data_IF_559579024097
#
_entry.id   IF_559579024097
#
_cell.length_a   1.000
_cell.length_b   1.000
_cell.length_c   1.000
_cell.angle_alpha   90.00
_cell.angle_beta   90.00
_cell.angle_gamma   90.00
#
_symmetry.space_group_name_H-M   'P 1'
#
loop_
_entity.id
_entity.type
_entity.pdbx_description
1 polymer ?
#
# COMPACT_ATOMS: atom_id res chain seq x y z
N UNK A 1 2.67 36.78 -20.22
CA UNK A 1 2.71 35.37 -19.82
C UNK A 1 4.06 34.10 -19.57
N UNK A 2 4.31 33.46 -18.60
CA UNK A 2 5.18 32.61 -19.08
C UNK A 2 4.23 31.65 -19.66
N UNK A 3 4.91 31.06 -20.73
CA UNK A 3 4.16 30.00 -21.58
C UNK A 3 4.20 28.59 -20.65
N UNK A 4 2.80 28.27 -20.39
CA UNK A 4 2.48 26.87 -19.41
C UNK A 4 3.27 26.02 -20.04
N UNK A 5 4.29 25.24 -19.34
CA UNK A 5 4.98 23.51 -19.33
C UNK A 5 3.84 22.55 -19.94
N UNK A 6 4.34 22.36 -21.16
CA UNK A 6 3.50 21.15 -21.57
C UNK A 6 3.00 20.09 -20.52
N UNK A 7 1.74 19.32 -20.05
CA UNK A 7 1.27 18.19 -19.70
C UNK A 7 3.13 17.00 -19.59
N UNK A 8 3.33 16.68 -18.42
CA UNK A 8 3.89 15.82 -18.61
C UNK A 8 5.42 15.67 -18.37
N UNK A 9 5.55 17.23 -18.75
CA UNK A 9 7.36 17.50 -18.30
C UNK A 9 7.61 17.39 -17.06
N UNK A 10 9.17 16.62 -17.02
CA UNK A 10 9.82 16.44 -15.87
C UNK A 10 11.42 17.25 -16.05
N UNK A 11 11.46 17.98 -15.04
CA UNK A 11 13.34 18.76 -14.83
C UNK A 11 14.00 17.26 -14.80
N UNK A 12 15.13 17.18 -16.12
CA UNK A 12 16.26 16.27 -16.36
C UNK A 12 17.27 17.31 -15.77
N UNK A 13 17.88 17.14 -14.15
CA UNK A 13 19.32 17.85 -14.13
C UNK A 13 19.60 18.64 -15.06
N UNK A 14 19.10 19.52 -15.67
CA UNK A 14 19.72 20.73 -16.60
C UNK A 14 18.42 21.29 -17.00
N UNK A 15 18.96 22.18 -17.59
CA UNK A 15 17.50 23.11 -18.53
C UNK A 15 16.87 22.52 -19.20
N UNK A 16 16.89 21.57 -19.54
CA UNK A 16 16.23 20.94 -20.97
C UNK A 16 15.30 20.15 -20.34
N UNK A 17 13.62 20.16 -20.43
CA UNK A 17 12.38 19.43 -20.06
C UNK A 17 12.41 18.35 -20.79
N UNK A 18 12.54 16.76 -20.16
CA UNK A 18 12.26 16.03 -20.26
C UNK A 18 10.77 15.79 -20.45
N UNK A 19 10.18 14.91 -21.78
CA UNK A 19 8.76 14.76 -21.84
C UNK A 19 8.89 13.31 -21.99
N UNK A 20 7.76 12.46 -20.90
CA UNK A 20 7.67 10.91 -21.28
C UNK A 20 6.08 10.92 -22.21
N UNK A 21 6.64 9.70 -22.88
CA UNK A 21 5.54 9.39 -24.28
C UNK A 21 5.59 7.86 -23.65
N UNK A 22 4.38 7.30 -24.64
CA UNK A 22 4.52 5.77 -24.09
C UNK A 22 5.49 5.09 -25.49
N UNK A 23 5.87 5.87 -26.05
CA UNK A 23 7.03 5.41 -26.82
C UNK A 23 8.75 4.99 -26.24
N UNK A 24 8.55 6.19 -25.14
CA UNK A 24 10.08 6.12 -24.17
C UNK A 24 9.64 5.94 -22.55
N UNK A 25 8.61 5.33 -22.38
CA UNK A 25 8.36 5.14 -20.86
C UNK A 25 9.15 3.73 -21.03
N UNK A 26 9.85 3.89 -19.42
CA UNK A 26 10.00 2.48 -19.23
C UNK A 26 9.45 1.25 -18.91
N UNK A 27 9.76 0.33 -18.93
CA UNK A 27 8.43 -0.96 -18.89
C UNK A 27 8.52 -1.38 -17.44
N UNK A 28 7.18 -0.88 -17.14
CA UNK A 28 6.90 -1.08 -14.94
C UNK A 28 6.49 -2.06 -14.48
N UNK A 29 6.80 -2.32 -13.59
CA UNK A 29 6.20 -3.64 -13.18
C UNK A 29 6.15 -3.48 -11.43
N UNK A 30 5.41 -4.18 -10.55
CA UNK A 30 5.17 -3.72 -8.98
C UNK A 30 4.40 -5.09 -8.09
N UNK A 31 4.16 -4.36 -7.36
CA UNK A 31 3.28 -5.10 -6.30
C UNK A 31 1.60 -4.65 -6.99
N UNK A 32 0.61 -5.56 -6.96
CA UNK A 32 -0.70 -5.51 -6.37
C UNK A 32 -1.19 -4.45 -6.29
N UNK A 33 -0.48 -4.14 -4.94
CA UNK A 33 -0.75 -3.05 -3.94
C UNK A 33 -0.77 -1.44 -4.38
N UNK A 34 0.32 -1.32 -5.53
CA UNK A 34 0.88 -0.15 -5.83
C UNK A 34 0.58 -0.31 -7.47
N UNK A 35 0.05 -0.86 -7.80
CA UNK A 35 -0.78 -0.98 -9.81
C UNK A 35 -1.09 0.50 -9.43
N UNK A 36 -2.73 0.50 -8.76
CA UNK A 36 -3.68 2.62 -8.89
C UNK A 36 -2.20 3.41 -8.97
N UNK A 37 -1.36 3.61 -7.80
CA UNK A 37 -0.25 4.50 -8.10
C UNK A 37 0.20 4.73 -9.08
N UNK A 38 0.84 3.47 -9.76
CA UNK A 38 1.48 3.73 -11.33
C UNK A 38 0.55 4.21 -12.63
N UNK A 39 -0.51 3.95 -12.18
CA UNK A 39 -1.87 4.17 -13.00
C UNK A 39 -1.54 5.91 -13.21
N UNK A 40 -1.93 5.93 -11.78
CA UNK A 40 -1.73 7.90 -11.31
C UNK A 40 -0.78 8.60 -11.80
N UNK A 41 0.56 7.77 -11.83
CA UNK A 41 1.61 8.43 -12.36
C UNK A 41 1.63 8.20 -13.87
N UNK A 42 1.43 7.46 -14.74
CA UNK A 42 1.23 7.08 -16.00
C UNK A 42 0.27 8.42 -16.38
N UNK A 43 -1.20 7.96 -16.10
CA UNK A 43 -1.98 9.67 -16.45
C UNK A 43 -1.31 10.84 -16.21
N UNK A 44 -0.64 11.13 -15.27
CA UNK A 44 0.31 12.83 -15.43
C UNK A 44 1.29 12.72 -16.13
N UNK A 45 2.23 11.95 -15.91
CA UNK A 45 3.48 11.94 -16.82
C UNK A 45 2.99 11.86 -18.54
N UNK A 46 2.19 11.60 -19.00
CA UNK A 46 1.62 11.18 -20.55
C UNK A 46 0.38 12.22 -20.62
N UNK A 47 -0.30 12.75 -19.75
CA UNK A 47 -1.65 13.99 -19.97
C UNK A 47 -2.75 12.74 -20.29
N UNK A 48 -3.25 11.42 -20.04
CA UNK A 48 -3.99 11.08 -20.38
C UNK A 48 -4.95 10.22 -19.05
N UNK A 49 -5.99 9.84 -19.45
CA UNK A 49 -6.68 9.56 -18.44
C UNK A 49 -5.79 8.12 -18.26
N UNK A 50 -6.95 7.85 -16.28
CA UNK A 50 -6.80 6.31 -15.74
C UNK A 50 -6.98 5.41 -16.74
N UNK A 51 -8.18 5.08 -17.13
CA UNK A 51 -8.50 4.43 -18.29
C UNK A 51 -7.63 4.22 -19.50
N UNK A 52 -7.23 4.89 -20.29
CA UNK A 52 -6.70 5.19 -21.31
C UNK A 52 -4.64 4.48 -20.71
N UNK A 53 -4.40 4.81 -19.89
CA UNK A 53 -2.64 4.06 -18.82
C UNK A 53 -3.49 2.81 -18.61
N UNK A 54 -4.24 2.24 -18.26
CA UNK A 54 -4.58 0.58 -17.61
C UNK A 54 -3.50 0.16 -18.26
N UNK A 55 -3.81 -0.76 -19.57
CA UNK A 55 -3.21 -1.26 -20.24
C UNK A 55 -1.34 -1.12 -20.02
N UNK A 56 -0.71 -0.09 -19.45
CA UNK A 56 0.72 0.24 -19.15
C UNK A 56 0.98 -0.38 -18.22
N UNK A 57 0.03 -0.80 -17.20
CA UNK A 57 0.17 -1.31 -15.73
C UNK A 57 -0.46 -2.47 -15.61
N UNK A 58 0.16 -3.71 -15.98
CA UNK A 58 0.07 -5.49 -15.82
C UNK A 58 1.19 -5.63 -14.46
N UNK A 59 1.01 -5.32 -13.54
CA UNK A 59 2.06 -5.66 -12.55
C UNK A 59 2.51 -7.07 -12.23
N UNK A 60 3.10 -7.70 -12.18
CA UNK A 60 3.55 -9.47 -11.95
C UNK A 60 3.54 -9.46 -10.29
N UNK A 61 3.15 -8.83 -9.58
CA UNK A 61 3.02 -8.99 -8.09
C UNK A 61 4.69 -8.77 -7.41
N UNK A 62 4.76 -8.65 -6.31
CA UNK A 62 6.26 -7.88 -5.81
C UNK A 62 7.27 -9.12 -6.07
N UNK A 63 7.52 -10.17 -5.96
CA UNK A 63 8.47 -11.46 -6.40
C UNK A 63 8.81 -11.39 -7.56
N UNK A 64 7.32 -11.91 -8.38
CA UNK A 64 7.85 -11.50 -10.38
C UNK A 64 8.46 -10.52 -10.55
N UNK A 65 7.69 -9.66 -9.68
CA UNK A 65 8.30 -7.91 -10.56
C UNK A 65 9.65 -7.42 -10.65
N UNK A 66 10.18 -7.90 -9.33
CA UNK A 66 11.95 -8.35 -8.89
C UNK A 66 12.79 -9.31 -9.93
N UNK A 67 12.01 -10.24 -10.18
CA UNK A 67 12.60 -11.41 -10.95
C UNK A 67 12.20 -10.82 -12.13
N UNK A 68 11.07 -10.02 -13.01
CA UNK A 68 11.53 -9.66 -14.41
C UNK A 68 12.36 -8.45 -14.35
N UNK A 69 12.50 -7.34 -13.24
CA UNK A 69 14.18 -6.74 -13.12
C UNK A 69 15.01 -7.57 -13.52
N UNK A 70 15.21 -7.98 -12.94
CA UNK A 70 17.24 -9.06 -13.08
C UNK A 70 17.13 -9.92 -14.37
N UNK A 71 15.65 -9.83 -14.30
CA UNK A 71 16.03 -10.70 -16.17
C UNK A 71 16.09 -9.26 -16.87
N UNK A 72 15.81 -8.47 -17.00
CA UNK A 72 15.80 -7.43 -18.31
C UNK A 72 14.72 -7.15 -18.88
N UNK A 73 13.28 -7.72 -18.58
CA UNK A 73 12.31 -7.45 -18.73
C UNK A 73 11.36 -6.44 -17.95
N UNK A 74 11.95 -6.01 -17.49
CA UNK A 74 11.23 -4.52 -16.52
C UNK A 74 12.39 -3.95 -16.52
N UNK A 75 12.25 -2.38 -16.55
CA UNK A 75 13.42 -1.01 -16.59
C UNK A 75 13.15 -0.85 -15.25
N UNK A 76 11.53 -0.73 -14.49
CA UNK A 76 11.75 0.55 -13.65
C UNK A 76 10.43 -0.51 -12.32
N UNK A 77 11.21 -0.93 -11.40
CA UNK A 77 9.72 -1.55 -10.29
C UNK A 77 9.50 -0.97 -9.34
N UNK A 78 7.93 -0.78 -9.25
CA UNK A 78 7.71 0.01 -8.00
C UNK A 78 6.69 -0.91 -6.76
N UNK A 79 7.39 -1.24 -5.80
CA UNK A 79 6.87 -2.59 -5.22
C UNK A 79 6.48 -2.62 -3.38
N UNK A 80 6.46 -3.23 -2.93
CA UNK A 80 6.26 -3.48 -1.56
C UNK A 80 8.24 -4.11 -1.07
N UNK A 81 8.87 -4.19 -0.12
CA UNK A 81 9.91 -5.12 -0.11
C UNK A 81 9.90 -6.54 -0.77
N UNK A 82 10.67 -6.43 -1.16
CA UNK A 82 10.87 -8.36 -1.64
C UNK A 82 10.88 -9.45 -0.39
N UNK A 83 10.43 -10.53 -0.86
CA UNK A 83 10.87 -11.55 0.14
C UNK A 83 12.01 -11.75 0.65
N UNK A 84 12.53 -12.46 1.47
CA UNK A 84 14.20 -12.48 2.34
C UNK A 84 15.08 -13.10 1.23
N UNK A 85 14.82 -14.03 0.35
CA UNK A 85 15.61 -14.31 -0.29
C UNK A 85 15.47 -13.81 -1.60
N UNK A 86 14.94 -13.00 -2.46
CA UNK A 86 14.93 -11.93 -3.37
C UNK A 86 15.51 -10.95 -2.85
N UNK A 87 15.67 -10.33 -1.32
CA UNK A 87 16.41 -9.24 -1.25
C UNK A 87 17.68 -9.52 -1.06
N UNK A 88 18.04 -10.41 -0.41
CA UNK A 88 19.71 -11.50 -0.55
C UNK A 88 20.28 -11.19 -2.08
N UNK A 89 19.47 -12.15 -2.97
CA UNK A 89 19.37 -12.08 -4.61
C UNK A 89 20.14 -10.48 -5.15
N UNK A 90 19.18 -9.55 -4.99
CA UNK A 90 19.32 -7.84 -5.33
C UNK A 90 20.72 -7.71 -5.23
N UNK A 91 20.87 -8.14 -3.63
CA UNK A 91 22.06 -7.24 -2.82
C UNK A 91 23.55 -7.64 -3.09
N UNK A 92 23.15 -9.54 -3.19
CA UNK A 92 24.61 -9.63 -3.65
C UNK A 92 24.82 -9.57 -5.06
N UNK A 93 23.88 -9.52 -6.01
CA UNK A 93 24.13 -8.62 -7.42
C UNK A 93 25.02 -7.63 -7.09
N UNK A 94 24.72 -6.23 -6.60
CA UNK A 94 25.32 -4.92 -5.95
C UNK A 94 25.31 -4.25 -7.32
N UNK A 95 23.88 -5.02 -7.66
CA UNK A 95 23.76 -3.75 -9.44
C UNK A 95 22.32 -3.02 -9.22
N UNK A 96 21.35 -3.23 -8.09
CA UNK A 96 20.09 -2.67 -8.29
C UNK A 96 20.06 -1.68 -7.03
N UNK A 97 19.82 -0.86 -7.78
CA UNK A 97 18.85 0.53 -6.61
C UNK A 97 17.94 -0.44 -5.57
N UNK A 98 17.41 0.32 -4.60
CA UNK A 98 16.38 0.26 -4.10
C UNK A 98 15.95 1.05 -3.20
N UNK A 99 14.97 2.10 -3.50
CA UNK A 99 15.05 2.91 -2.19
C UNK A 99 13.48 3.28 -2.19
N UNK A 100 13.12 3.41 -0.71
CA UNK A 100 11.85 3.99 -0.57
C UNK A 100 11.63 4.68 -0.82
N UNK A 101 9.85 5.17 -1.61
CA UNK A 101 9.30 6.40 -1.57
C UNK A 101 8.55 6.80 -1.16
N UNK A 102 7.62 5.50 -0.67
CA UNK A 102 6.42 5.99 0.13
C UNK A 102 6.03 4.52 0.73
N UNK A 103 4.96 5.00 1.88
CA UNK A 103 4.24 4.13 3.04
C UNK A 103 3.29 4.35 2.90
N UNK A 104 2.57 2.74 3.37
CA UNK A 104 1.28 2.79 3.08
C UNK A 104 1.14 2.20 4.70
N UNK A 105 0.13 1.90 5.07
CA UNK A 105 -0.32 1.62 6.47
C UNK A 105 -1.64 0.57 6.65
N UNK A 106 -1.72 -0.34 7.14
CA UNK A 106 -2.99 -1.07 7.47
C UNK A 106 -3.44 -0.62 9.19
N UNK A 107 -4.90 -0.49 9.35
CA UNK A 107 -5.11 0.35 9.61
C UNK A 107 -6.68 -0.49 9.78
N UNK A 108 -7.15 -0.58 11.35
CA UNK A 108 -7.95 -1.55 11.71
C UNK A 108 -9.67 -0.31 11.87
N UNK A 109 -10.44 -1.25 11.63
CA UNK A 109 -11.78 -0.88 12.02
C UNK A 109 -12.56 -1.23 12.51
N UNK A 110 -13.78 -0.59 13.45
CA UNK A 110 -14.76 -1.27 14.05
C UNK A 110 -16.16 -0.40 13.69
N UNK A 111 -17.16 -0.93 13.38
CA UNK A 111 -18.56 -0.09 14.02
C UNK A 111 -17.95 1.30 15.13
N UNK A 112 -19.09 2.09 14.53
CA UNK A 112 -18.73 3.21 15.45
C UNK A 112 -19.76 3.44 17.01
N UNK A 113 -20.21 1.99 16.98
CA UNK A 113 -21.12 1.86 17.72
C UNK A 113 -19.97 0.81 19.41
N UNK A 114 -18.93 0.27 18.23
CA UNK A 114 -18.43 0.13 19.80
C UNK A 114 -17.09 0.98 19.97
N UNK A 115 -17.32 0.30 21.41
CA UNK A 115 -16.96 1.67 22.70
C UNK A 115 -15.06 1.59 22.33
N UNK A 116 -14.64 0.15 21.96
CA UNK A 116 -13.13 0.32 22.07
C UNK A 116 -12.54 1.35 21.03
N UNK A 117 -11.35 2.32 21.56
CA UNK A 117 -10.94 3.34 20.57
C UNK A 117 -9.72 2.82 20.04
N UNK A 118 -9.07 1.91 20.78
CA UNK A 118 -7.69 1.44 20.26
C UNK A 118 -7.02 -0.33 20.95
N UNK A 119 -6.45 -1.10 20.55
CA UNK A 119 -5.70 -1.69 20.67
C UNK A 119 -4.01 -1.58 20.92
N UNK A 120 -3.97 -2.46 21.16
CA UNK A 120 -1.90 -2.52 21.06
C UNK A 120 -1.89 -3.51 20.03
N UNK A 121 -0.90 -3.73 19.16
CA UNK A 121 0.08 -4.60 18.44
C UNK A 121 -0.19 -6.18 18.42
N UNK A 122 0.12 -6.61 19.69
CA UNK A 122 0.25 -7.37 20.22
C UNK A 122 -1.17 -8.27 20.54
N UNK A 123 -2.21 -7.12 21.07
CA UNK A 123 -3.85 -7.54 21.40
C UNK A 123 -4.13 -8.11 19.79
N UNK A 124 -4.07 -7.05 18.34
CA UNK A 124 -4.45 -7.30 17.23
C UNK A 124 -4.20 -8.98 16.97
N UNK A 125 -2.83 -9.39 17.01
CA UNK A 125 -2.20 -10.09 16.42
C UNK A 125 -3.07 -11.57 17.47
N UNK A 126 -3.18 -11.13 18.67
CA UNK A 126 -3.99 -12.20 19.72
C UNK A 126 -5.28 -12.65 19.19
N UNK A 127 -6.00 -11.34 18.35
CA UNK A 127 -7.08 -11.48 18.07
C UNK A 127 -7.26 -12.40 17.06
N UNK A 128 -6.36 -12.38 15.76
CA UNK A 128 -6.14 -12.71 14.79
C UNK A 128 -5.53 -14.57 14.72
N UNK A 129 -5.18 -14.88 15.84
CA UNK A 129 -4.47 -16.17 16.01
C UNK A 129 -5.81 -16.83 17.17
N UNK A 130 -6.53 -15.97 17.61
CA UNK A 130 -8.03 -16.45 18.09
C UNK A 130 -7.62 -16.29 19.92
N UNK A 131 -6.01 -15.89 20.23
CA UNK A 131 -6.02 -16.50 21.62
C UNK A 131 -7.24 -15.41 22.28
N UNK A 132 -7.46 -13.79 21.70
CA UNK A 132 -8.37 -12.77 22.28
C UNK A 132 -9.57 -13.50 21.07
N UNK A 133 -10.72 -13.92 22.10
CA UNK A 133 -12.04 -14.07 21.33
C UNK A 133 -13.35 -13.03 21.78
N UNK A 134 -13.23 -12.08 22.92
CA UNK A 134 -14.09 -11.64 23.62
C UNK A 134 -13.36 -9.73 23.44
N UNK A 135 -14.29 -9.31 23.35
CA UNK A 135 -14.02 -7.41 24.00
C UNK A 135 -14.20 -7.44 25.12
N UNK A 136 -14.50 -7.53 25.91
CA UNK A 136 -13.89 -7.65 27.39
C UNK A 136 -12.50 -7.59 27.56
N UNK A 137 -11.98 -9.04 26.94
CA UNK A 137 -10.68 -9.25 27.23
C UNK A 137 -9.38 -7.57 26.79
N UNK A 138 -10.22 -7.13 26.25
CA UNK A 138 -9.36 -5.91 25.63
C UNK A 138 -10.56 -4.52 26.05
N UNK A 139 -10.81 -4.03 27.01
CA UNK A 139 -11.60 -3.10 27.27
C UNK A 139 -13.13 -2.93 26.72
N UNK A 140 -13.50 -3.41 26.19
CA UNK A 140 -14.86 -3.42 25.60
C UNK A 140 -16.30 -3.99 26.27
N UNK A 141 -17.28 -4.54 25.45
CA UNK A 141 -18.20 -4.95 25.59
C UNK A 141 -17.98 -6.48 26.11
N UNK A 142 -19.14 -7.56 26.84
CA UNK A 142 -19.09 -8.60 26.75
C UNK A 142 -19.52 -9.44 25.83
N UNK A 143 -18.79 -8.95 24.59
CA UNK A 143 -19.51 -9.30 23.18
C UNK A 143 -18.28 -10.25 22.40
N UNK A 144 -18.87 -11.78 21.62
CA UNK A 144 -17.58 -12.20 21.40
C UNK A 144 -17.22 -11.08 19.92
N UNK A 145 -16.01 -11.29 19.61
CA UNK A 145 -15.49 -10.72 18.23
C UNK A 145 -15.07 -11.67 17.27
N UNK A 146 -15.76 -10.72 16.20
CA UNK A 146 -15.74 -11.70 14.85
C UNK A 146 -14.65 -10.67 13.80
N UNK A 147 -13.44 -11.23 13.56
CA UNK A 147 -12.47 -10.83 13.10
C UNK A 147 -12.45 -11.58 11.81
N UNK A 148 -12.70 -10.26 10.84
CA UNK A 148 -12.97 -10.35 9.06
C UNK A 148 -11.61 -10.58 8.81
N UNK A 149 -11.15 -11.12 7.78
CA UNK A 149 -10.33 -11.30 6.66
C UNK A 149 -10.50 -11.17 5.08
N UNK A 150 -9.22 -10.82 4.91
CA UNK A 150 -9.72 -11.06 3.02
C UNK A 150 -9.02 -12.36 2.59
N UNK A 151 -9.30 -12.79 1.01
CA UNK A 151 -9.29 -14.04 0.72
C UNK A 151 -7.85 -13.59 0.17
N UNK A 152 -6.96 -15.18 0.89
CA UNK A 152 -5.95 -15.64 0.32
C UNK A 152 -4.96 -14.94 -1.37
N UNK A 153 -4.00 -14.30 -1.23
CA UNK A 153 -3.68 -13.70 -2.65
C UNK A 153 -3.99 -12.40 -2.79
N UNK A 154 -5.40 -11.82 -2.12
CA UNK A 154 -5.26 -10.12 -1.67
C UNK A 154 -4.24 -9.62 -1.05
N UNK A 155 -3.71 -8.34 -2.40
CA UNK A 155 -2.90 -6.90 -1.42
C UNK A 155 -2.81 -7.39 -0.17
N UNK A 156 -4.06 -6.92 0.39
CA UNK A 156 -4.32 -6.41 2.00
C UNK A 156 -4.00 -7.81 2.46
N UNK A 157 -4.78 -9.11 2.50
CA UNK A 157 -3.99 -10.18 3.56
C UNK A 157 -2.46 -10.58 2.81
N UNK A 158 -1.92 -10.04 2.50
CA UNK A 158 -0.46 -10.21 2.07
C UNK A 158 0.47 -8.76 3.09
N UNK A 159 -0.22 -7.74 2.87
CA UNK A 159 0.16 -6.80 4.01
C UNK A 159 -0.04 -7.01 5.24
N UNK A 160 -1.42 -7.47 5.77
CA UNK A 160 -2.09 -8.17 6.92
C UNK A 160 -0.69 -9.01 7.61
N UNK A 161 -0.54 -10.29 6.74
CA UNK A 161 0.03 -11.47 7.05
C UNK A 161 1.52 -10.90 7.36
N UNK A 162 1.91 -9.90 6.59
CA UNK A 162 3.48 -9.54 6.82
C UNK A 162 3.90 -7.94 7.95
N UNK A 163 2.83 -7.14 7.67
CA UNK A 163 3.27 -6.44 8.81
C UNK A 163 2.56 -6.39 10.37
N UNK A 164 1.10 -7.14 10.37
CA UNK A 164 0.47 -7.48 11.64
C UNK A 164 1.11 -8.57 12.25
N UNK A 165 0.94 -9.69 11.39
CA UNK A 165 1.70 -11.13 11.44
C UNK A 165 2.59 -11.51 12.32
N UNK A 166 3.64 -11.08 11.71
CA UNK A 166 4.51 -11.29 11.83
C UNK A 166 5.03 -12.70 11.90
N UNK A 167 4.94 -13.50 11.06
CA UNK A 167 5.16 -14.88 11.07
C UNK A 167 4.23 -15.36 11.88
N UNK A 168 3.08 -15.19 12.34
CA UNK A 168 2.37 -15.90 13.27
C UNK A 168 0.89 -16.68 12.14
N UNK A 169 0.60 -17.58 12.06
CA UNK A 169 -0.43 -17.60 11.49
C UNK A 169 -1.84 -17.34 12.05
N UNK A 170 -2.26 -16.77 11.02
CA UNK A 170 -3.74 -16.47 11.44
C UNK A 170 -4.63 -17.39 11.53
N UNK A 171 -5.55 -17.51 12.42
CA UNK A 171 -6.53 -18.47 12.53
C UNK A 171 -7.56 -18.61 11.08
N UNK A 172 -7.64 -19.82 10.49
CA UNK A 172 -8.65 -19.92 9.29
C UNK A 172 -10.07 -19.52 9.44
N UNK A 173 -10.45 -18.12 8.88
CA UNK A 173 -11.67 -17.76 9.48
C UNK A 173 -12.83 -19.02 8.61
N UNK A 174 -13.98 -18.59 9.58
CA UNK A 174 -15.38 -19.77 8.54
C UNK A 174 -14.95 -18.20 7.48
N UNK A 175 -15.90 -19.09 6.29
CA UNK A 175 -16.46 -18.60 5.24
C UNK A 175 -17.12 -16.99 5.23
N UNK A 176 -17.87 -16.68 6.04
CA UNK A 176 -18.41 -15.82 6.62
C UNK A 176 -17.93 -14.67 7.00
N UNK A 177 -16.98 -15.03 7.46
CA UNK A 177 -15.98 -13.72 8.26
C UNK A 177 -14.94 -13.42 6.75
N UNK A 178 -15.14 -14.04 5.95
CA UNK A 178 -13.83 -13.87 4.71
C UNK A 178 -14.61 -12.61 3.57
N UNK A 179 -13.88 -11.51 3.44
CA UNK A 179 -14.24 -10.89 2.31
C UNK A 179 -13.49 -10.80 0.94
N UNK A 180 -13.99 -10.76 -0.52
CA UNK A 180 -13.34 -11.02 -1.49
C UNK A 180 -12.94 -9.55 -2.20
N UNK A 181 -13.46 -8.92 -1.18
CA UNK A 181 -13.17 -7.37 -1.55
C UNK A 181 -13.14 -6.53 -0.33
N UNK A 182 -12.04 -5.14 -0.70
CA UNK A 182 -11.86 -4.36 0.44
C UNK A 182 -12.92 -3.61 1.00
N UNK A 183 -13.75 -3.44 -0.31
CA UNK A 183 -15.10 -2.68 0.00
C UNK A 183 -16.52 -3.96 0.57
N UNK A 184 -16.26 -4.95 0.10
CA UNK A 184 -16.97 -6.07 0.99
C UNK A 184 -16.25 -5.92 1.92
N UNK A 185 -15.47 -6.31 2.24
CA UNK A 185 -14.54 -5.90 4.36
C UNK A 185 -15.23 -4.72 4.76
N UNK A 186 -15.23 -3.99 4.14
CA UNK A 186 -15.99 -2.73 4.88
C UNK A 186 -17.53 -2.39 5.20
N UNK A 187 -18.22 -2.76 4.38
CA UNK A 187 -19.63 -3.20 4.34
C UNK A 187 -20.10 -4.34 5.55
N UNK A 188 -19.40 -5.36 5.49
CA UNK A 188 -19.82 -6.68 6.52
C UNK A 188 -19.11 -5.78 8.03
N UNK A 189 -18.24 -4.96 8.12
CA UNK A 189 -17.92 -4.58 9.51
C UNK A 189 -18.87 -3.13 9.53
N UNK A 190 -19.54 -2.60 9.17
CA UNK A 190 -20.37 -1.85 9.05
C UNK A 190 -21.98 -2.44 9.14
N UNK A 191 -22.18 -3.26 8.88
CA UNK A 191 -23.46 -3.98 8.17
C UNK A 191 -23.88 -5.13 8.90
N UNK A 192 -22.94 -5.73 9.73
CA UNK A 192 -22.64 -7.00 10.77
C UNK A 192 -23.97 -7.16 11.47
N UNK A 193 -24.60 -7.81 11.64
CA UNK A 193 -26.23 -8.39 12.41
C UNK A 193 -25.53 -7.52 13.92
N UNK A 194 -24.67 -7.97 14.47
CA UNK A 194 -23.95 -7.38 15.60
C UNK A 194 -22.92 -6.51 15.45
N UNK A 195 -23.21 -5.69 14.81
CA UNK A 195 -22.27 -4.58 14.37
C UNK A 195 -20.98 -4.07 15.75
N UNK A 196 -21.67 -4.33 16.88
CA UNK A 196 -20.12 -3.79 17.55
C UNK A 196 -18.94 -4.98 17.90
N UNK A 197 -19.44 -6.12 17.36
CA UNK A 197 -18.75 -7.40 17.34
C UNK A 197 -17.83 -7.38 16.44
N UNK A 198 -17.75 -6.69 14.90
CA UNK A 198 -16.66 -6.89 13.96
C UNK A 198 -15.71 -5.97 14.07
N UNK A 199 -14.60 -6.61 13.95
CA UNK A 199 -13.22 -6.07 13.63
C UNK A 199 -12.96 -6.14 12.33
N UNK A 200 -11.98 -5.57 11.25
CA UNK A 200 -11.85 -5.35 10.29
C UNK A 200 -10.45 -4.44 9.98
N UNK A 201 -10.08 -4.71 8.32
CA UNK A 201 -8.67 -3.72 8.44
C UNK A 201 -8.86 -2.78 6.82
N UNK A 202 -8.18 -2.49 6.15
CA UNK A 202 -7.93 -1.81 5.45
C UNK A 202 -6.72 -0.96 5.02
N UNK A 203 -6.74 -0.39 4.16
CA UNK A 203 -5.40 0.47 3.97
C UNK A 203 -5.71 2.05 4.33
N UNK A 204 -4.83 2.39 5.50
CA UNK A 204 -5.30 3.91 5.60
C UNK A 204 -5.11 5.02 4.58
N UNK A 205 -5.16 4.64 3.13
CA UNK A 205 -6.00 6.05 1.85
C UNK A 205 -7.30 5.58 1.84
N UNK A 206 -8.04 4.77 2.16
CA UNK A 206 -9.47 3.89 1.96
C UNK A 206 -9.89 4.24 3.17
N UNK A 207 -9.29 4.09 4.32
CA UNK A 207 -9.93 4.61 5.51
C UNK A 207 -10.06 6.41 5.54
N UNK A 208 -9.67 7.23 4.68
CA UNK A 208 -9.48 8.46 4.72
C UNK A 208 -10.15 8.77 4.02
N UNK A 209 -11.19 7.90 2.80
CA UNK A 209 -11.87 8.40 2.04
C UNK A 209 -13.47 8.40 2.71
N UNK A 210 -14.04 9.23 2.89
CA UNK A 210 -15.36 9.55 4.01
C UNK A 210 -16.17 8.95 3.20
N UNK A 211 -16.57 8.41 2.43
CA UNK A 211 -17.44 7.66 1.72
C UNK A 211 -17.55 6.12 2.19
N UNK A 212 -16.03 5.78 2.22
CA UNK A 212 -15.68 4.24 2.54
C UNK A 212 -15.68 3.83 4.29
N UNK A 213 -15.16 5.08 4.53
CA UNK A 213 -15.42 5.18 6.32
C UNK A 213 -16.88 5.50 7.11
N UNK A 214 -17.62 5.35 6.26
CA UNK A 214 -19.26 6.14 6.63
C UNK A 214 -19.18 4.77 7.65
N UNK A 215 -19.74 5.37 9.03
CA UNK A 215 -20.26 4.46 10.06
C UNK A 215 -19.35 3.36 10.78
N UNK A 216 -17.82 3.81 10.31
CA UNK A 216 -16.92 3.21 11.08
C UNK A 216 -16.36 4.15 11.74
N UNK A 217 -15.39 3.70 12.67
CA UNK A 217 -13.95 3.82 13.53
C UNK A 217 -12.74 3.46 13.51
N UNK A 218 -11.58 3.95 13.05
CA UNK A 218 -10.30 3.63 12.90
C UNK A 218 -9.90 3.45 14.73
N UNK A 219 -9.08 2.77 14.75
CA UNK A 219 -8.72 2.41 16.15
C UNK A 219 -7.03 3.07 16.36
N UNK A 220 -7.03 3.12 17.39
CA UNK A 220 -5.39 3.23 17.47
C UNK A 220 -4.74 2.33 17.77
N UNK A 221 -3.67 2.09 17.75
CA UNK A 221 -2.30 1.02 17.80
C UNK A 221 -1.47 1.33 18.17
N UNK A 222 -1.30 0.68 19.40
CA UNK A 222 -0.04 1.47 20.99
C UNK A 222 0.19 2.24 21.14
N UNK A 223 -1.38 3.12 20.77
CA UNK A 223 -1.71 4.71 21.62
C UNK A 223 -1.56 5.74 20.25
N UNK A 224 -1.26 4.92 19.14
CA UNK A 224 -1.25 5.90 18.28
C UNK A 224 -2.26 6.08 16.94
N UNK A 225 -2.85 7.12 17.07
CA UNK A 225 -3.95 7.60 15.56
C UNK A 225 -2.97 7.67 14.62
N UNK A 226 -3.89 6.55 13.63
CA UNK A 226 -3.22 6.62 12.26
C UNK A 226 -3.70 8.18 11.55
N UNK A 227 -2.32 8.60 11.25
CA UNK A 227 -2.50 10.00 10.30
C UNK A 227 -1.47 10.12 9.51
N UNK A 228 -1.31 10.71 8.24
CA UNK A 228 -0.02 10.97 7.39
C UNK A 228 0.67 11.19 8.13
N UNK A 229 0.93 12.09 9.24
CA UNK A 229 2.28 12.78 10.28
C UNK A 229 2.74 11.10 10.82
N UNK A 230 1.99 10.61 11.28
CA UNK A 230 2.44 9.59 12.58
C UNK A 230 2.77 8.83 11.23
N UNK A 231 2.56 8.26 10.17
CA UNK A 231 2.96 7.06 9.38
C UNK A 231 4.02 7.67 8.94
N UNK A 232 4.25 9.24 8.13
CA UNK A 232 5.50 9.61 7.56
C UNK A 232 6.98 9.54 8.32
N UNK A 233 6.36 9.75 9.86
CA UNK A 233 7.25 9.52 11.21
C UNK A 233 7.43 8.42 11.69
N UNK A 234 6.63 7.52 11.15
CA UNK A 234 7.62 5.94 11.38
C UNK A 234 6.70 5.44 12.67
N UNK A 235 5.59 6.40 13.31
CA UNK A 235 4.70 6.07 14.62
C UNK A 235 3.87 5.26 15.00
N UNK A 236 3.14 4.97 13.62
CA UNK A 236 2.53 4.03 13.94
C UNK A 236 2.47 2.44 13.75
N UNK A 237 2.60 1.29 13.89
CA UNK A 237 3.45 0.27 14.02
C UNK A 237 3.01 -0.40 12.93
N UNK A 238 1.91 -0.56 12.26
CA UNK A 238 1.36 -1.19 10.79
C UNK A 238 1.57 -0.39 9.68
N UNK A 239 2.78 -0.28 9.05
CA UNK A 239 3.79 0.16 8.15
C UNK A 239 4.02 -0.60 6.95
N UNK A 240 3.92 -0.28 6.41
CA UNK A 240 4.23 -1.15 4.59
C UNK A 240 4.92 0.14 3.76
N UNK A 241 6.43 -0.16 3.83
CA UNK A 241 7.08 0.43 2.83
C UNK A 241 7.49 0.03 1.10
N UNK A 242 6.78 1.24 0.20
CA UNK A 242 7.31 0.70 -0.78
C UNK A 242 8.45 1.22 -1.53
N UNK A 243 9.20 0.64 -2.24
CA UNK A 243 10.13 0.96 -2.75
C UNK A 243 10.21 1.11 -4.72
N UNK A 244 10.92 1.90 -4.86
CA UNK A 244 11.68 2.30 -6.62
C UNK A 244 12.88 1.35 -6.93
N UNK A 245 12.59 0.62 -7.62
CA UNK A 245 14.29 0.15 -8.04
C UNK A 245 14.41 -0.48 -9.29
N UNK A 246 15.63 0.17 -9.96
CA UNK A 246 16.31 0.00 -11.31
C UNK A 246 17.57 0.03 -10.96
N UNK A 247 18.08 -0.45 -12.56
CA UNK A 247 19.57 -0.91 -12.70
C UNK A 247 20.48 0.71 -12.32
N UNK A 248 21.38 0.37 -11.64
CA UNK A 248 22.10 1.27 -10.68
C UNK A 248 22.73 1.92 -11.94
N UNK A 249 23.42 0.97 -12.96
CA UNK A 249 24.04 1.64 -14.18
C UNK A 249 23.11 2.16 -15.10
N UNK A 250 21.83 2.53 -15.11
CA UNK A 250 20.69 3.37 -15.83
C UNK A 250 21.54 4.56 -16.05
N UNK A 251 22.02 5.04 -17.64
CA UNK A 251 22.11 6.63 -17.86
C UNK A 251 21.73 7.62 -16.96
N UNK A 252 22.23 8.70 -16.58
CA UNK A 252 21.36 9.81 -15.46
C UNK A 252 20.42 10.23 -16.86
N UNK A 253 20.95 10.28 -18.44
CA UNK A 253 20.15 10.80 -19.57
C UNK A 253 18.68 10.19 -19.89
N UNK A 254 19.03 8.63 -19.21
CA UNK A 254 18.20 7.55 -19.54
C UNK A 254 16.73 7.82 -19.64
N UNK A 255 15.60 7.63 -20.11
CA UNK A 255 13.83 7.90 -19.35
C UNK A 255 13.55 6.49 -17.75
N UNK A 256 14.46 6.16 -17.54
CA UNK A 256 14.59 4.87 -16.43
C UNK A 256 15.24 5.60 -15.24
N UNK A 257 16.24 6.36 -15.33
CA UNK A 257 16.68 6.94 -14.52
C UNK A 257 16.19 8.58 -14.23
N UNK A 258 15.24 8.91 -15.33
CA UNK A 258 15.14 9.92 -15.24
C UNK A 258 13.40 9.90 -14.46
N UNK A 259 12.64 8.71 -14.89
CA UNK A 259 10.88 8.67 -13.71
C UNK A 259 12.15 8.07 -12.65
N UNK A 260 12.79 7.42 -12.54
CA UNK A 260 13.19 7.03 -10.75
C UNK A 260 13.39 8.38 -9.70
N UNK A 261 14.19 9.35 -10.57
CA UNK A 261 14.63 10.82 -9.69
C UNK A 261 13.31 11.45 -9.44
N UNK A 262 12.56 11.24 -10.54
CA UNK A 262 11.03 11.77 -10.27
C UNK A 262 10.13 11.31 -9.34
N UNK A 263 10.07 9.76 -9.11
CA UNK A 263 9.25 9.06 -8.39
C UNK A 263 9.80 9.76 -6.61
N UNK A 264 11.35 9.93 -6.97
CA UNK A 264 11.87 10.20 -4.94
C UNK A 264 11.80 11.44 -4.92
N UNK A 265 11.20 12.39 -6.06
CA UNK A 265 11.27 14.02 -6.15
C UNK A 265 10.36 14.74 -5.59
N UNK A 266 10.19 15.60 -5.08
CA UNK A 266 8.98 16.93 -4.62
C UNK A 266 7.46 16.49 -5.08
N UNK A 267 7.74 16.35 -6.73
CA UNK A 267 6.37 15.81 -7.63
C UNK A 267 6.08 14.78 -7.75
N UNK A 268 7.04 13.67 -7.14
CA UNK A 268 6.89 11.96 -7.27
C UNK A 268 5.28 11.41 -6.47
N UNK A 269 4.93 10.66 -6.32
CA UNK A 269 3.55 10.26 -6.01
C UNK A 269 4.03 9.86 -4.42
N UNK A 270 3.42 11.24 -3.72
CA UNK A 270 3.33 10.83 -2.05
C UNK A 270 1.62 10.11 -1.86
N UNK A 271 2.07 8.60 -1.51
CA UNK A 271 0.74 7.76 -1.01
C UNK A 271 0.40 8.71 0.74
N UNK A 272 0.99 9.59 1.17
CA UNK A 272 0.01 10.88 2.03
C UNK A 272 -0.84 11.19 1.38
N UNK A 273 -1.89 11.44 1.87
CA UNK A 273 -3.02 11.60 2.10
C UNK A 273 -3.06 13.14 1.19
N UNK A 274 -3.94 13.09 0.19
CA UNK A 274 -4.51 14.10 -0.30
C UNK A 274 -4.41 15.24 0.73
N UNK A 275 -3.47 16.45 0.89
CA UNK A 275 -3.77 17.73 1.88
C UNK A 275 -5.63 18.05 1.60
N UNK A 276 -6.16 18.20 2.67
CA UNK A 276 -7.67 18.65 2.74
C UNK A 276 -7.19 20.12 2.85
#
# INVERSE_FOLDING_TARGET
>A
GPASEPPGSVSAGGEEMFVFTRDNLPGLDGSTSTAPLARAMCAVLLGEDLDQVAELVNFSRTTQSFRNLMAGTADLVLAAEPAPEVLAELEGEGRWLLTPFATDALVFVVNRDNPVDGLTADQVRKIYTGEITNWSQVGGEDLEIVPFQRNQGAGSQTMFEKVVMEGAEPMEPPATWTSNSMEGLLNAVREYDNSAAALGYTVYYYANDMEMARGLKVLAIDGVTPSAQAIRAGEYPFLNPYFVSIDRDAPPDSPTRILYDWVLGPAGPTLAAPEG
#
